data_IF_547348374404
#
_entry.id   IF_547348374404
#
_cell.length_a   1.000
_cell.length_b   1.000
_cell.length_c   1.000
_cell.angle_alpha   90.00
_cell.angle_beta   90.00
_cell.angle_gamma   90.00
#
_symmetry.space_group_name_H-M   'P 1'
#
loop_
_entity.id
_entity.type
_entity.pdbx_description
1 polymer ?
#
# COMPACT_ATOMS: atom_id res chain seq x y z
N UNK A 1 11.16 -8.82 5.67
CA UNK A 1 10.04 -7.84 5.31
C UNK A 1 10.57 -6.18 5.18
N UNK A 2 11.25 -5.70 5.69
CA UNK A 2 11.97 -4.45 5.67
C UNK A 2 12.33 -4.11 4.70
N UNK A 3 13.29 -4.57 3.79
CA UNK A 3 13.33 -4.28 2.40
C UNK A 3 12.09 -4.22 1.65
N UNK A 4 11.40 -5.66 1.57
CA UNK A 4 10.43 -5.44 1.05
C UNK A 4 9.71 -4.24 0.73
N UNK A 5 9.01 -4.31 1.56
CA UNK A 5 8.05 -2.97 2.35
C UNK A 5 8.53 -1.91 1.64
N UNK A 6 10.00 -1.61 1.73
CA UNK A 6 10.52 -0.48 1.14
C UNK A 6 10.52 0.04 -0.11
N UNK A 7 11.00 -1.26 -1.20
CA UNK A 7 10.86 -1.60 -2.72
C UNK A 7 9.50 -1.25 -2.75
N UNK A 8 8.27 -1.68 -2.33
CA UNK A 8 6.64 -1.46 -2.60
C UNK A 8 6.48 -0.05 -2.43
N UNK A 9 7.13 0.74 -1.22
CA UNK A 9 7.10 1.43 -1.20
C UNK A 9 7.25 2.67 -1.58
N UNK A 10 8.64 2.49 -2.26
CA UNK A 10 9.28 3.56 -3.33
C UNK A 10 8.77 3.60 -4.58
N UNK A 11 8.71 1.91 -5.03
CA UNK A 11 7.57 1.79 -6.34
C UNK A 11 6.00 2.47 -6.13
N UNK A 12 5.61 2.31 -5.27
CA UNK A 12 3.89 3.52 -5.28
C UNK A 12 4.10 4.70 -5.33
N UNK A 13 5.24 4.91 -4.71
CA UNK A 13 5.68 6.47 -4.82
C UNK A 13 5.96 7.11 -6.27
N UNK A 14 6.84 6.36 -6.75
CA UNK A 14 7.78 6.98 -7.78
C UNK A 14 6.44 7.07 -9.37
N UNK A 15 5.59 5.61 -9.17
CA UNK A 15 4.25 5.18 -9.85
C UNK A 15 3.43 6.97 -9.99
N UNK A 16 2.91 7.14 -8.16
CA UNK A 16 2.19 7.77 -8.70
C UNK A 16 2.99 9.55 -8.60
N UNK A 17 4.37 9.85 -8.73
CA UNK A 17 4.74 10.86 -8.64
C UNK A 17 4.70 11.09 -10.50
N UNK A 18 5.19 9.79 -10.98
CA UNK A 18 4.55 9.34 -12.95
C UNK A 18 3.63 10.22 -13.30
N UNK A 19 2.35 9.65 -12.56
CA UNK A 19 0.92 10.13 -12.89
C UNK A 19 0.57 11.26 -12.48
N UNK A 20 1.45 12.15 -11.61
CA UNK A 20 1.47 13.35 -11.24
C UNK A 20 1.61 14.19 -12.11
N UNK A 21 3.19 13.86 -12.88
CA UNK A 21 3.84 14.56 -13.44
C UNK A 21 3.19 14.47 -15.45
N UNK A 22 2.50 13.20 -15.49
CA UNK A 22 1.39 12.67 -16.81
C UNK A 22 0.09 13.80 -17.20
N UNK A 23 0.26 13.98 -15.55
CA UNK A 23 -0.99 15.22 -15.59
C UNK A 23 -0.53 16.17 -15.68
N UNK A 24 0.35 16.87 -15.21
CA UNK A 24 0.62 18.09 -15.51
C UNK A 24 1.18 18.00 -16.87
N UNK A 25 1.74 17.17 -17.83
CA UNK A 25 1.84 17.69 -18.56
C UNK A 25 0.57 17.93 -19.98
N UNK A 26 -0.67 17.20 -19.59
CA UNK A 26 -1.91 17.23 -20.24
C UNK A 26 -2.46 18.48 -19.81
N UNK A 27 -1.44 19.58 -18.59
CA UNK A 27 -2.46 20.83 -18.77
C UNK A 27 -3.12 21.13 -17.28
N UNK A 28 -3.07 19.71 -16.49
CA UNK A 28 -3.60 20.03 -15.45
C UNK A 28 -2.58 20.98 -14.11
N UNK A 29 -3.48 21.64 -13.84
CA UNK A 29 -2.95 22.37 -12.70
C UNK A 29 -1.98 21.63 -11.45
N UNK A 30 -0.91 21.81 -10.44
CA UNK A 30 -0.64 21.05 -9.60
C UNK A 30 -1.66 20.37 -8.55
N UNK A 31 -2.61 21.27 -8.46
CA UNK A 31 -3.40 20.74 -6.92
C UNK A 31 -4.69 19.91 -7.44
N UNK A 32 -5.00 20.12 -8.68
CA UNK A 32 -5.63 19.24 -9.59
C UNK A 32 -5.17 17.69 -9.60
N UNK A 33 -3.51 17.82 -10.39
CA UNK A 33 -3.34 16.51 -10.63
C UNK A 33 -2.55 15.81 -9.53
N UNK A 34 -2.62 15.94 -8.40
CA UNK A 34 -2.46 15.93 -6.78
C UNK A 34 -3.73 14.98 -6.50
N UNK A 35 -5.13 15.71 -6.78
CA UNK A 35 -6.00 15.13 -6.28
C UNK A 35 -6.26 13.84 -7.19
N UNK A 36 -6.61 14.13 -8.30
CA UNK A 36 -6.56 13.02 -9.17
C UNK A 36 -5.87 11.99 -9.19
N UNK A 37 -4.44 12.24 -8.80
CA UNK A 37 -3.56 11.23 -8.65
C UNK A 37 -3.86 10.85 -7.64
N UNK A 38 -3.95 10.76 -6.34
CA UNK A 38 -4.47 10.34 -4.94
C UNK A 38 -5.63 9.42 -5.23
N UNK A 39 -6.63 9.80 -5.98
CA UNK A 39 -7.99 9.35 -5.94
C UNK A 39 -7.96 8.48 -6.60
N UNK A 40 -7.08 8.32 -7.81
CA UNK A 40 -6.94 7.44 -8.98
C UNK A 40 -6.28 5.93 -8.14
N UNK A 41 -5.12 6.12 -7.18
CA UNK A 41 -4.65 5.26 -6.55
C UNK A 41 -5.00 4.72 -5.25
N UNK A 42 -6.68 5.46 -4.84
CA UNK A 42 -6.70 5.91 -3.28
C UNK A 42 -7.26 3.58 -3.53
N UNK A 43 -8.45 3.72 -5.12
CA UNK A 43 -8.73 2.00 -5.20
C UNK A 43 -7.87 1.14 -4.84
N UNK A 44 -6.86 0.90 -5.88
CA UNK A 44 -5.84 -0.04 -5.83
C UNK A 44 -5.09 0.05 -4.32
N UNK A 45 -5.21 0.86 -3.72
CA UNK A 45 -3.92 0.57 -2.22
C UNK A 45 -4.80 -0.14 -1.46
N UNK A 46 -6.51 0.58 -1.31
CA UNK A 46 -7.57 0.46 -0.19
C UNK A 46 -7.71 -1.29 -0.73
N UNK A 47 -8.03 -1.02 -1.74
CA UNK A 47 -8.13 -3.47 -2.23
C UNK A 47 -6.93 -3.81 -1.65
N UNK A 48 -5.95 -3.86 -1.62
CA UNK A 48 -4.83 -4.90 -1.29
C UNK A 48 -4.76 -4.42 -0.10
N UNK A 49 -4.56 -3.90 0.87
CA UNK A 49 -5.04 -3.16 1.92
C UNK A 49 -5.98 -3.72 3.13
N UNK A 50 -7.05 -4.10 2.43
CA UNK A 50 -8.37 -4.84 2.53
C UNK A 50 -8.34 -6.48 2.46
N UNK A 51 -7.81 -6.62 1.16
CA UNK A 51 -7.57 -8.60 1.19
C UNK A 51 -6.32 -9.07 2.15
N UNK A 52 -5.45 -8.19 2.09
CA UNK A 52 -4.21 -8.52 3.38
C UNK A 52 -5.10 -8.48 4.62
N UNK A 53 -5.19 -6.92 5.11
CA UNK A 53 -6.11 -7.06 6.45
C UNK A 53 -6.73 -8.11 6.64
N UNK A 54 -7.76 -8.59 5.81
CA UNK A 54 -8.91 -9.72 6.02
C UNK A 54 -8.20 -11.15 5.94
N UNK A 55 -6.97 -11.45 5.15
CA UNK A 55 -6.21 -12.57 5.45
C UNK A 55 -5.48 -12.97 6.55
N UNK A 56 -5.07 -11.56 6.81
CA UNK A 56 -4.09 -11.83 8.05
C UNK A 56 -5.28 -11.97 9.69
N UNK A 57 -6.41 -11.10 9.54
CA UNK A 57 -7.03 -11.54 10.61
C UNK A 57 -7.79 -12.70 11.10
N UNK A 58 -7.81 -13.49 11.06
CA UNK A 58 -7.93 -15.21 11.42
C UNK A 58 -6.41 -15.15 12.05
N UNK A 59 -5.26 -15.11 11.38
CA UNK A 59 -4.41 -15.67 11.57
C UNK A 59 -3.60 -14.79 12.96
N UNK A 60 -3.91 -12.95 13.12
CA UNK A 60 -3.85 -12.58 13.76
C UNK A 60 -4.29 -13.02 15.57
N UNK A 61 -5.82 -13.46 15.38
CA UNK A 61 -6.68 -14.11 16.33
C UNK A 61 -6.23 -15.63 16.78
N UNK A 62 -5.64 -16.16 16.07
CA UNK A 62 -5.17 -17.37 16.44
C UNK A 62 -4.22 -17.55 17.39
N UNK A 63 -4.48 -18.07 18.57
CA UNK A 63 -3.93 -18.36 19.85
C UNK A 63 -3.46 -19.74 19.67
N UNK A 64 -2.79 -20.63 18.53
CA UNK A 64 -2.61 -21.65 18.67
C UNK A 64 -0.78 -22.44 18.64
N UNK A 65 -0.72 -23.09 19.16
CA UNK A 65 0.94 -23.58 19.13
C UNK A 65 1.59 -23.30 17.97
N UNK A 66 3.04 -22.54 17.59
CA UNK A 66 3.52 -21.74 16.47
C UNK A 66 3.31 -20.57 16.38
N UNK A 67 2.70 -19.57 17.43
CA UNK A 67 2.56 -18.07 17.11
C UNK A 67 3.73 -17.49 17.77
N UNK A 68 4.52 -18.16 17.73
CA UNK A 68 5.84 -16.99 18.07
C UNK A 68 7.01 -17.29 17.22
N UNK A 69 6.85 -17.53 15.93
CA UNK A 69 7.40 -17.04 14.74
C UNK A 69 6.37 -16.76 14.48
N UNK A 70 5.43 -16.37 13.54
CA UNK A 70 4.29 -15.67 12.97
C UNK A 70 3.87 -14.54 13.42
N UNK A 71 3.64 -14.12 15.00
CA UNK A 71 3.73 -12.99 15.12
C UNK A 71 4.38 -12.03 14.62
N UNK A 72 5.68 -11.76 14.56
CA UNK A 72 6.77 -11.17 14.50
C UNK A 72 6.52 -10.58 12.76
N UNK A 73 6.22 -11.64 11.87
CA UNK A 73 5.95 -11.71 10.09
C UNK A 73 4.12 -11.06 10.61
N UNK A 74 3.78 -10.71 10.88
CA UNK A 74 1.98 -10.65 10.72
C UNK A 74 2.25 -9.17 11.37
N UNK A 75 2.73 -8.46 12.34
CA UNK A 75 3.11 -7.40 12.92
C UNK A 75 4.08 -6.69 11.59
N UNK A 76 4.91 -6.68 11.04
CA UNK A 76 5.55 -6.49 10.28
C UNK A 76 4.77 -5.80 8.67
N UNK A 77 3.81 -6.64 8.78
CA UNK A 77 2.84 -6.56 6.91
C UNK A 77 1.39 -5.75 7.70
N UNK A 78 0.95 -5.46 8.89
CA UNK A 78 0.05 -5.02 9.70
C UNK A 78 0.87 -3.11 9.52
#
# INVERSE_FOLDING_TARGET
GFIALSGVAVLNGLVMVSFIRALRHQGLDLDAAITQGALTRLRPVLTTALVASLGFVPMALNTGIGSEVQRPLATVVI
#
